data_IF_686661454749
#
_entry.id   IF_686661454749
#
_cell.length_a   1.000
_cell.length_b   1.000
_cell.length_c   1.000
_cell.angle_alpha   90.00
_cell.angle_beta   90.00
_cell.angle_gamma   90.00
#
_symmetry.space_group_name_H-M   'P 1'
#
loop_
_entity.id
_entity.type
_entity.pdbx_description
1 polymer ?
#
# COMPACT_ATOMS: atom_id res chain seq x y z
N UNK A 1 -0.22 20.64 -16.41
CA UNK A 1 0.74 21.56 -15.54
C UNK A 1 0.11 21.42 -14.60
N UNK A 2 0.95 21.35 -13.74
CA UNK A 2 0.74 21.34 -12.12
C UNK A 2 2.02 22.54 -11.45
N UNK A 3 2.86 22.94 -12.32
CA UNK A 3 3.39 23.40 -11.57
C UNK A 3 4.27 24.39 -12.43
N UNK A 4 4.70 25.75 -12.00
CA UNK A 4 5.25 26.73 -13.13
C UNK A 4 6.89 26.59 -13.98
N UNK A 5 7.75 25.67 -12.84
CA UNK A 5 8.73 25.00 -13.45
C UNK A 5 8.98 23.55 -13.53
N UNK A 6 9.51 22.65 -14.03
CA UNK A 6 9.55 21.78 -14.40
C UNK A 6 11.83 21.21 -14.47
N UNK A 7 11.35 19.94 -13.53
CA UNK A 7 13.26 19.30 -14.14
C UNK A 7 12.96 17.85 -14.63
N UNK A 8 13.07 18.46 -15.87
CA UNK A 8 13.30 17.27 -17.11
C UNK A 8 14.47 16.18 -16.66
N UNK A 9 14.17 14.89 -16.43
CA UNK A 9 14.99 14.01 -16.32
C UNK A 9 14.33 12.69 -16.79
N UNK A 10 14.78 12.29 -17.76
CA UNK A 10 14.34 10.99 -18.67
C UNK A 10 13.15 11.17 -19.01
N UNK A 11 12.31 12.41 -18.88
CA UNK A 11 10.92 12.66 -19.44
C UNK A 11 10.91 13.64 -20.02
N UNK A 12 9.38 13.69 -20.87
CA UNK A 12 8.97 14.95 -21.82
C UNK A 12 8.07 16.00 -20.89
N UNK A 13 9.26 17.05 -20.57
CA UNK A 13 8.54 18.33 -20.35
C UNK A 13 7.50 18.60 -20.83
N UNK A 14 6.29 19.22 -19.74
CA UNK A 14 4.94 19.52 -20.16
C UNK A 14 4.89 21.27 -20.28
N UNK A 15 6.53 21.86 -19.58
CA UNK A 15 6.89 23.22 -19.69
C UNK A 15 7.55 23.68 -20.75
N UNK A 16 7.15 25.20 -21.31
CA UNK A 16 8.06 25.46 -22.48
C UNK A 16 9.65 25.66 -21.56
N UNK A 17 10.77 25.28 -22.52
CA UNK A 17 12.12 25.42 -22.27
C UNK A 17 12.39 26.50 -21.51
N UNK A 18 12.40 27.50 -21.62
CA UNK A 18 12.64 28.88 -20.45
C UNK A 18 12.28 28.39 -19.34
N UNK A 19 10.84 27.41 -18.76
CA UNK A 19 10.89 26.95 -17.66
C UNK A 19 11.15 25.69 -16.89
N UNK A 20 12.14 25.12 -18.00
CA UNK A 20 12.99 23.66 -17.59
C UNK A 20 14.33 23.69 -16.71
N UNK A 21 14.29 23.62 -15.89
CA UNK A 21 15.17 23.82 -14.41
C UNK A 21 16.36 22.24 -14.98
N UNK A 22 17.39 22.33 -15.81
CA UNK A 22 18.25 21.05 -16.12
C UNK A 22 18.93 20.88 -14.95
N UNK A 23 19.49 20.12 -14.87
CA UNK A 23 19.99 19.05 -13.69
C UNK A 23 21.58 19.62 -13.32
N UNK A 24 22.49 20.12 -14.74
CA UNK A 24 23.23 20.95 -14.53
C UNK A 24 23.38 22.41 -13.97
N UNK A 25 22.22 22.66 -13.72
CA UNK A 25 22.03 24.28 -13.48
C UNK A 25 21.29 23.92 -11.99
N UNK A 26 21.52 22.59 -11.61
CA UNK A 26 21.26 22.48 -9.88
C UNK A 26 22.63 22.56 -9.16
N UNK A 27 22.47 23.50 -8.08
CA UNK A 27 23.12 23.22 -6.97
C UNK A 27 22.67 22.92 -5.39
N UNK A 28 23.86 22.27 -4.97
CA UNK A 28 23.03 21.69 -3.29
C UNK A 28 24.44 22.39 -2.62
N UNK A 29 23.66 22.78 -1.54
CA UNK A 29 24.45 22.95 0.10
C UNK A 29 23.91 22.97 1.26
N UNK A 30 24.89 22.57 2.20
CA UNK A 30 24.39 22.56 3.54
C UNK A 30 23.91 23.79 4.42
N UNK A 31 22.93 23.94 4.95
CA UNK A 31 22.81 25.38 6.04
C UNK A 31 22.27 24.86 7.04
N UNK A 32 22.93 24.83 8.17
CA UNK A 32 22.40 24.36 9.63
C UNK A 32 21.30 23.00 9.41
N UNK A 33 22.41 22.27 9.28
CA UNK A 33 22.46 20.92 8.65
C UNK A 33 21.15 20.37 7.93
N UNK A 34 20.78 21.50 7.09
CA UNK A 34 19.62 21.33 5.83
C UNK A 34 20.22 21.34 4.69
N UNK A 35 19.65 20.56 3.73
CA UNK A 35 19.98 20.34 2.05
C UNK A 35 19.38 21.69 1.46
N UNK A 36 19.76 22.18 0.76
CA UNK A 36 19.41 23.17 -0.03
C UNK A 36 19.76 22.90 -0.95
N UNK A 37 18.60 22.94 -2.02
CA UNK A 37 18.50 22.76 -3.24
C UNK A 37 18.21 23.86 -4.02
N UNK A 38 19.50 24.54 -4.84
CA UNK A 38 19.26 26.01 -6.03
C UNK A 38 19.22 25.91 -7.46
N UNK A 39 18.57 26.65 -8.10
CA UNK A 39 18.99 26.95 -9.29
C UNK A 39 20.48 28.12 -9.69
N UNK A 40 21.20 27.73 -10.20
CA UNK A 40 22.03 28.63 -10.58
C UNK A 40 21.48 30.00 -10.85
N UNK A 41 21.34 29.26 -12.42
CA UNK A 41 20.53 30.73 -13.06
C UNK A 41 19.32 31.06 -12.50
N UNK A 42 18.30 30.60 -11.86
CA UNK A 42 17.44 31.41 -11.55
C UNK A 42 17.65 32.45 -10.29
N UNK A 43 18.51 31.75 -9.21
CA UNK A 43 19.14 31.88 -8.31
C UNK A 43 18.02 31.88 -6.61
N UNK A 44 16.94 30.71 -7.24
CA UNK A 44 15.77 30.70 -6.16
C UNK A 44 16.33 28.94 -5.58
N UNK A 45 15.74 28.93 -4.19
CA UNK A 45 15.44 28.03 -3.47
C UNK A 45 14.49 26.87 -4.29
N UNK A 46 14.63 25.72 -4.34
CA UNK A 46 13.67 24.89 -5.27
C UNK A 46 13.73 23.66 -4.06
N UNK A 47 11.90 23.71 -4.51
CA UNK A 47 11.28 22.39 -3.51
C UNK A 47 10.92 21.45 -4.59
N UNK A 48 11.80 19.90 -4.87
CA UNK A 48 10.81 19.63 -5.73
C UNK A 48 9.66 18.71 -5.58
N UNK A 49 8.81 18.10 -5.92
CA UNK A 49 7.67 17.56 -5.85
C UNK A 49 7.13 16.56 -6.74
N UNK A 50 7.28 14.80 -6.27
CA UNK A 50 6.97 14.41 -6.98
C UNK A 50 4.92 14.30 -7.33
N UNK A 51 4.69 14.50 -8.50
CA UNK A 51 3.16 14.52 -8.92
C UNK A 51 2.65 13.00 -8.88
N UNK A 52 3.38 11.74 -9.45
CA UNK A 52 2.92 10.57 -9.40
C UNK A 52 2.88 9.32 -8.02
N UNK A 53 1.95 8.45 -8.37
CA UNK A 53 2.35 7.77 -7.47
C UNK A 53 3.39 6.57 -7.58
N UNK A 54 4.66 6.80 -8.33
CA UNK A 54 5.36 6.06 -9.16
C UNK A 54 6.56 6.03 -7.41
N UNK A 55 6.80 4.53 -7.26
CA UNK A 55 7.58 4.32 -6.79
C UNK A 55 8.78 4.47 -6.67
N UNK A 56 9.34 5.39 -6.57
CA UNK A 56 10.74 6.24 -6.20
C UNK A 56 11.78 5.71 -5.65
N UNK A 57 11.42 4.79 -4.87
CA UNK A 57 12.09 3.61 -3.35
C UNK A 57 12.54 2.81 -4.19
N UNK A 58 12.31 1.91 -5.35
CA UNK A 58 12.68 0.86 -5.66
C UNK A 58 13.34 0.96 -7.13
N UNK A 59 14.21 0.81 -7.29
CA UNK A 59 15.64 0.93 -8.57
C UNK A 59 15.44 2.07 -9.02
N UNK A 60 15.46 3.07 -8.58
CA UNK A 60 14.89 4.05 -9.26
C UNK A 60 16.70 5.14 -9.12
N UNK A 61 16.83 6.04 -10.17
CA UNK A 61 18.14 6.15 -10.62
C UNK A 61 18.62 7.33 -9.56
N UNK A 62 19.93 7.75 -9.07
CA UNK A 62 20.14 8.45 -7.56
C UNK A 62 20.10 9.12 -7.73
N UNK A 63 19.81 10.03 -8.59
CA UNK A 63 19.59 11.56 -8.95
C UNK A 63 18.21 12.39 -8.84
N UNK A 64 17.16 11.08 -9.51
CA UNK A 64 15.92 11.34 -9.62
C UNK A 64 15.34 10.58 -7.90
N UNK A 65 15.89 9.81 -7.38
CA UNK A 65 15.49 9.35 -5.71
C UNK A 65 16.06 10.33 -4.88
N UNK A 66 17.08 11.37 -5.14
CA UNK A 66 17.48 12.29 -4.44
C UNK A 66 16.57 13.11 -4.52
N UNK A 67 16.23 13.88 -5.66
CA UNK A 67 15.49 14.78 -5.44
C UNK A 67 13.86 14.17 -5.02
N UNK A 68 13.35 13.20 -5.29
CA UNK A 68 12.48 12.44 -4.29
C UNK A 68 12.50 12.53 -3.14
N UNK A 69 13.47 12.18 -2.42
CA UNK A 69 13.80 12.45 -1.00
C UNK A 69 13.63 13.72 -0.45
N UNK A 70 14.22 14.26 -1.14
CA UNK A 70 14.67 15.77 -0.67
C UNK A 70 12.95 16.64 -0.38
N UNK A 71 11.97 16.56 -1.08
CA UNK A 71 10.35 16.82 -0.90
C UNK A 71 10.14 16.40 0.57
N UNK A 72 10.48 15.25 1.32
CA UNK A 72 10.49 14.76 2.71
C UNK A 72 11.15 15.71 3.52
N UNK A 73 11.97 15.82 3.33
CA UNK A 73 12.86 17.09 4.26
C UNK A 73 11.86 18.29 5.34
N UNK A 74 11.89 17.73 6.32
CA UNK A 74 11.53 18.61 6.98
C UNK A 74 9.61 18.14 7.22
N UNK A 75 9.23 17.36 6.52
CA UNK A 75 7.37 16.40 6.78
C UNK A 75 7.63 15.18 7.20
N UNK A 76 6.69 15.09 8.17
CA UNK A 76 6.07 13.63 8.41
C UNK A 76 5.71 12.64 7.23
N UNK A 77 6.25 11.94 6.75
CA UNK A 77 5.39 11.26 5.57
C UNK A 77 4.53 10.41 5.98
N UNK A 78 3.42 10.87 6.76
CA UNK A 78 1.90 10.20 6.65
C UNK A 78 1.84 9.58 7.91
N UNK A 79 0.34 9.54 8.61
CA UNK A 79 0.21 8.60 9.64
C UNK A 79 -0.65 7.43 9.17
N UNK A 80 0.66 6.65 9.41
CA UNK A 80 0.60 5.15 9.31
C UNK A 80 0.45 4.73 10.64
N UNK A 81 -0.45 3.38 10.72
CA UNK A 81 -0.32 2.19 11.61
C UNK A 81 0.57 0.94 11.36
N UNK A 82 1.80 0.86 12.20
CA UNK A 82 2.67 -0.03 12.09
C UNK A 82 2.60 -1.20 13.42
N UNK A 83 2.47 -2.27 13.56
CA UNK A 83 2.88 -3.09 14.13
C UNK A 83 4.33 -3.57 15.09
N UNK A 84 5.10 -2.11 13.88
CA UNK A 84 6.56 -2.78 14.50
C UNK A 84 7.14 -3.96 14.35
N UNK A 85 7.70 -4.10 15.72
CA UNK A 85 8.89 -5.68 15.61
C UNK A 85 7.82 -6.68 15.81
N UNK A 86 6.61 -6.54 15.74
CA UNK A 86 5.50 -7.51 16.28
C UNK A 86 4.87 -8.29 14.78
N UNK A 87 5.34 -7.60 13.38
CA UNK A 87 4.30 -7.62 12.34
C UNK A 87 4.15 -9.20 11.82
N UNK A 88 5.76 -9.99 12.06
CA UNK A 88 5.48 -10.75 11.36
C UNK A 88 5.77 -12.07 13.05
N UNK A 89 5.46 -11.86 14.25
CA UNK A 89 5.51 -12.76 14.94
C UNK A 89 4.44 -13.47 15.57
N UNK A 90 3.10 -12.64 15.49
CA UNK A 90 2.04 -13.35 15.81
C UNK A 90 1.23 -14.03 14.55
N UNK A 91 0.92 -15.73 15.08
CA UNK A 91 -0.46 -15.79 13.80
C UNK A 91 -1.57 -15.24 13.70
N UNK A 92 -2.35 -14.08 14.67
CA UNK A 92 -3.53 -13.69 14.64
C UNK A 92 -2.84 -12.01 15.24
N UNK A 93 -3.30 -10.87 14.02
CA UNK A 93 -3.09 -9.55 14.66
C UNK A 93 -5.01 -9.21 14.77
N UNK A 94 -5.41 -8.79 15.77
CA UNK A 94 -6.82 -8.52 16.15
C UNK A 94 -6.69 -7.17 15.04
N UNK A 95 -8.38 -6.76 14.16
CA UNK A 95 -8.17 -5.65 14.10
C UNK A 95 -8.13 -4.48 14.33
N UNK A 96 -7.21 -3.46 14.10
CA UNK A 96 -7.58 -2.25 14.84
C UNK A 96 -8.10 -1.12 14.60
N UNK A 97 -9.20 -0.29 15.70
CA UNK A 97 -9.45 0.95 15.34
C UNK A 97 -9.59 1.70 16.13
N UNK A 98 -10.03 2.93 15.87
CA UNK A 98 -10.20 3.75 16.46
C UNK A 98 -11.25 5.02 16.17
N UNK A 99 -12.52 4.95 17.24
CA UNK A 99 -13.86 5.29 16.56
C UNK A 99 -14.25 4.82 15.70
N UNK A 100 -14.95 5.04 14.39
CA UNK A 100 -15.30 4.64 13.28
C UNK A 100 -14.02 4.38 12.43
N UNK A 101 -13.04 4.56 12.58
CA UNK A 101 -11.94 4.15 11.52
C UNK A 101 -11.14 3.13 12.09
N UNK A 102 -11.16 2.08 10.53
CA UNK A 102 -10.52 0.65 11.00
C UNK A 102 -8.79 1.13 10.52
N UNK A 103 -7.59 0.98 11.13
CA UNK A 103 -6.81 1.33 10.91
C UNK A 103 -5.59 0.30 10.57
N UNK A 104 -6.04 -0.62 11.13
CA UNK A 104 -5.72 -2.23 10.61
C UNK A 104 -6.69 -3.22 10.38
N UNK A 105 -6.92 -4.41 9.36
CA UNK A 105 -7.51 -5.17 9.35
C UNK A 105 -7.33 -6.33 10.28
N UNK A 106 -8.06 -7.03 10.46
CA UNK A 106 -7.79 -8.27 10.98
C UNK A 106 -7.03 -9.28 10.10
N UNK A 107 -5.56 -9.56 10.26
CA UNK A 107 -4.51 -10.45 9.61
C UNK A 107 -4.24 -11.85 10.80
N UNK A 108 -3.93 -12.61 9.93
CA UNK A 108 -3.71 -14.33 9.97
C UNK A 108 -2.43 -14.56 9.06
N UNK A 109 -1.00 -14.35 9.87
CA UNK A 109 0.06 -15.05 9.18
C UNK A 109 0.15 -16.20 9.33
N UNK A 110 -0.16 -16.98 8.01
CA UNK A 110 0.10 -18.82 7.99
C UNK A 110 1.70 -18.98 7.76
N UNK A 111 2.15 -19.85 8.32
CA UNK A 111 3.27 -20.68 8.04
C UNK A 111 3.39 -21.84 7.50
N UNK A 112 3.56 -22.62 6.94
CA UNK A 112 4.18 -23.90 6.72
C UNK A 112 3.29 -24.87 7.66
N UNK A 113 3.91 -25.11 8.73
CA UNK A 113 3.27 -26.08 9.91
C UNK A 113 1.90 -25.75 10.03
N UNK A 114 1.02 -24.78 9.67
CA UNK A 114 0.02 -24.67 9.83
C UNK A 114 -1.19 -24.90 8.55
N UNK A 115 -0.63 -25.36 7.29
CA UNK A 115 -1.30 -25.51 6.60
C UNK A 115 -0.91 -26.80 5.32
N UNK A 116 0.14 -27.04 5.92
CA UNK A 116 1.15 -28.01 5.05
C UNK A 116 -0.04 -29.08 4.80
N UNK A 117 -0.57 -29.93 6.23
CA UNK A 117 -1.52 -30.87 5.92
C UNK A 117 -3.19 -30.80 5.26
N UNK A 118 -3.46 -29.38 4.93
CA UNK A 118 -4.11 -29.33 3.35
C UNK A 118 -3.70 -29.25 2.28
N UNK A 119 -2.26 -29.63 2.08
CA UNK A 119 -1.96 -29.44 0.83
C UNK A 119 -1.67 -31.17 0.27
N UNK A 120 -1.34 -31.91 1.19
CA UNK A 120 -1.30 -33.58 0.96
C UNK A 120 -2.42 -33.91 0.41
N UNK A 121 -3.29 -33.36 0.60
CA UNK A 121 -4.92 -33.72 0.02
C UNK A 121 -5.67 -33.37 -1.18
N UNK A 122 -5.58 -34.91 -1.94
CA UNK A 122 -6.00 -34.96 -3.29
C UNK A 122 -7.16 -34.53 -3.81
N UNK A 123 -8.08 -35.31 -2.66
CA UNK A 123 -9.65 -35.32 -2.89
C UNK A 123 -10.06 -34.18 -2.58
N UNK A 124 -10.39 -33.41 -3.68
CA UNK A 124 -11.29 -32.16 -3.58
C UNK A 124 -12.71 -31.89 -2.34
N UNK A 125 -13.15 -33.10 -2.38
CA UNK A 125 -14.65 -32.25 -1.00
C UNK A 125 -13.87 -32.72 0.21
N UNK A 126 -12.57 -33.78 0.19
CA UNK A 126 -11.96 -33.98 1.85
C UNK A 126 -11.62 -32.84 1.99
N UNK A 127 -10.31 -32.52 0.69
CA UNK A 127 -10.30 -30.98 0.97
C UNK A 127 -11.16 -29.82 1.62
N UNK A 128 -12.46 -30.10 1.06
CA UNK A 128 -13.13 -28.87 1.37
C UNK A 128 -13.83 -29.17 2.89
N UNK A 129 -13.83 -30.19 3.00
CA UNK A 129 -14.58 -30.74 4.42
C UNK A 129 -13.19 -30.13 5.42
N UNK A 130 -11.93 -30.55 4.89
CA UNK A 130 -10.96 -30.11 6.16
C UNK A 130 -10.77 -28.97 6.35
N UNK A 131 -10.85 -27.74 5.01
CA UNK A 131 -10.72 -26.69 5.08
C UNK A 131 -11.65 -26.23 6.10
N UNK A 132 -12.81 -26.53 6.19
CA UNK A 132 -14.39 -25.91 7.28
C UNK A 132 -13.51 -25.97 8.80
N UNK A 133 -12.89 -27.05 9.12
CA UNK A 133 -12.75 -27.20 10.15
C UNK A 133 -10.86 -26.17 10.53
N UNK A 134 -10.10 -26.15 9.68
CA UNK A 134 -9.05 -25.39 10.13
C UNK A 134 -9.80 -23.97 9.73
N UNK A 135 -10.30 -23.28 9.44
CA UNK A 135 -11.65 -22.18 9.40
C UNK A 135 -11.61 -21.86 10.80
N UNK A 136 -12.76 -23.21 11.11
CA UNK A 136 -12.91 -23.21 12.59
C UNK A 136 -12.01 -22.58 13.79
N UNK A 137 -11.05 -24.22 13.49
CA UNK A 137 -9.61 -23.74 14.77
C UNK A 137 -9.18 -22.47 14.39
N UNK A 138 -8.71 -21.78 13.60
CA UNK A 138 -8.06 -20.52 12.81
C UNK A 138 -9.61 -19.25 13.52
N UNK A 139 -10.53 -19.62 13.50
CA UNK A 139 -11.75 -18.31 13.94
C UNK A 139 -11.19 -17.22 12.45
N UNK A 140 -11.63 -18.14 11.30
CA UNK A 140 -11.14 -17.19 10.13
C UNK A 140 -12.67 -17.19 9.74
N UNK A 141 -13.24 -15.48 8.95
CA UNK A 141 -14.16 -15.79 8.35
C UNK A 141 -14.52 -16.18 7.43
N UNK A 142 -15.86 -16.34 6.57
CA UNK A 142 -15.99 -17.11 5.50
C UNK A 142 -15.73 -16.32 4.63
N UNK A 143 -15.23 -15.40 4.25
CA UNK A 143 -14.83 -14.31 3.56
C UNK A 143 -13.41 -14.01 3.88
N UNK A 144 -12.33 -14.03 3.09
CA UNK A 144 -10.89 -12.91 3.62
C UNK A 144 -10.59 -12.78 2.42
N UNK A 145 -9.12 -11.96 2.48
CA UNK A 145 -8.38 -11.54 1.63
C UNK A 145 -7.08 -12.39 1.37
N UNK A 146 -6.62 -13.00 0.43
CA UNK A 146 -5.42 -13.47 0.17
C UNK A 146 -4.43 -12.50 -0.11
N UNK A 147 -3.63 -11.52 0.48
CA UNK A 147 -2.54 -10.60 -0.28
C UNK A 147 -1.23 -10.77 -0.37
N UNK A 148 -1.25 -10.19 -1.64
CA UNK A 148 0.19 -10.57 -2.50
C UNK A 148 1.16 -9.20 -2.95
N UNK A 149 1.62 -9.14 -2.35
CA UNK A 149 1.97 -7.62 -2.56
C UNK A 149 0.94 -6.39 -2.87
N UNK A 150 1.22 -5.40 -3.89
CA UNK A 150 -0.22 -4.82 -4.11
C UNK A 150 -1.57 -5.08 -4.34
N UNK A 151 -1.57 -6.62 -4.62
CA UNK A 151 -2.78 -7.21 -5.30
C UNK A 151 -3.51 -8.34 -3.64
N UNK A 152 -4.92 -8.02 -3.61
CA UNK A 152 -5.74 -9.11 -2.83
C UNK A 152 -6.52 -9.46 -3.97
N UNK A 153 -6.64 -11.16 -3.45
CA UNK A 153 -7.78 -11.96 -3.88
C UNK A 153 -8.89 -12.82 -2.95
N UNK A 154 -10.10 -12.31 -3.55
CA UNK A 154 -10.84 -13.28 -2.13
C UNK A 154 -11.01 -14.64 -2.67
N UNK A 155 -11.15 -14.73 -1.00
CA UNK A 155 -11.27 -16.56 -1.27
C UNK A 155 -12.77 -16.53 -0.31
N UNK A 156 -13.05 -17.26 -1.05
CA UNK A 156 -14.73 -17.47 -0.30
C UNK A 156 -14.61 -19.05 0.20
N UNK A 157 -14.34 -19.32 1.47
CA UNK A 157 -14.13 -20.82 1.95
C UNK A 157 -15.61 -21.59 2.09
N UNK A 158 -16.55 -20.95 1.95
CA UNK A 158 -17.76 -21.96 1.00
C UNK A 158 -17.98 -22.59 0.10
N UNK A 159 -16.95 -21.90 -1.00
CA UNK A 159 -16.63 -22.26 -2.43
C UNK A 159 -15.93 -22.98 -2.51
N UNK A 160 -16.18 -24.19 -3.18
CA UNK A 160 -15.02 -25.36 -3.66
C UNK A 160 -13.94 -24.84 -4.35
N UNK A 161 -14.52 -23.87 -5.41
CA UNK A 161 -13.12 -23.69 -6.67
C UNK A 161 -12.03 -22.34 -5.78
N UNK A 162 -12.97 -21.95 -5.03
CA UNK A 162 -12.09 -20.51 -4.19
C UNK A 162 -11.44 -21.00 -3.10
N UNK A 163 -11.77 -22.08 -2.78
CA UNK A 163 -10.72 -23.15 -1.49
C UNK A 163 -9.84 -24.21 -2.42
N UNK A 164 -9.78 -24.19 -3.66
CA UNK A 164 -8.63 -25.16 -4.79
C UNK A 164 -8.06 -23.91 -5.65
N UNK A 165 -8.40 -22.48 -5.81
CA UNK A 165 -7.40 -21.48 -6.02
C UNK A 165 -6.70 -21.02 -4.99
N UNK A 166 -7.17 -20.94 -3.25
CA UNK A 166 -6.28 -21.07 -2.58
C UNK A 166 -5.10 -21.77 -2.40
N UNK A 167 -5.39 -23.13 -2.13
CA UNK A 167 -4.52 -24.13 -2.00
C UNK A 167 -3.50 -24.40 -3.55
N UNK A 168 -3.58 -24.04 -4.35
CA UNK A 168 -2.99 -23.85 -5.37
C UNK A 168 -1.66 -22.27 -5.61
N UNK A 169 -2.52 -21.73 -5.25
CA UNK A 169 -1.37 -20.39 -4.87
C UNK A 169 -0.95 -20.43 -3.29
N UNK A 170 -0.84 -21.43 -2.85
CA UNK A 170 0.33 -21.10 -1.61
C UNK A 170 0.73 -22.61 -1.75
N UNK A 171 0.47 -23.22 -2.40
CA UNK A 171 1.76 -24.70 -2.13
C UNK A 171 2.95 -25.12 -2.05
N UNK A 172 3.52 -23.59 -3.03
CA UNK A 172 4.91 -23.63 -2.78
C UNK A 172 5.62 -22.54 -1.89
N UNK A 173 4.56 -22.24 -1.26
CA UNK A 173 5.09 -20.45 -0.43
C UNK A 173 5.30 -21.53 1.23
N UNK A 174 6.44 -20.46 1.50
CA UNK A 174 6.50 -20.81 3.08
C UNK A 174 5.43 -20.63 3.88
N UNK A 175 4.83 -19.41 3.49
CA UNK A 175 4.31 -18.73 4.89
C UNK A 175 3.24 -17.74 3.66
N UNK A 176 2.09 -17.29 4.22
CA UNK A 176 0.71 -16.77 3.12
C UNK A 176 -0.07 -15.70 4.43
N UNK A 177 -0.38 -14.31 3.95
CA UNK A 177 -1.01 -13.44 5.00
C UNK A 177 -2.09 -13.68 4.47
N UNK A 178 -3.71 -13.56 5.69
CA UNK A 178 -4.45 -13.41 5.44
C UNK A 178 -5.24 -12.08 6.10
N UNK A 179 -6.06 -11.47 4.79
CA UNK A 179 -6.32 -10.58 6.20
C UNK A 179 -8.64 -10.53 5.45
N UNK A 180 -8.67 -9.68 6.52
CA UNK A 180 -10.14 -9.72 6.55
C UNK A 180 -10.83 -9.22 5.54
N UNK A 181 -11.98 -9.70 4.82
CA UNK A 181 -12.30 -9.25 3.89
C UNK A 181 -13.92 -8.08 4.54
N UNK A 182 -13.83 -6.54 4.36
CA UNK A 182 -14.30 -5.82 5.01
C UNK A 182 -15.71 -5.21 4.11
N UNK A 183 -16.31 -5.62 3.13
CA UNK A 183 -17.00 -5.17 2.41
C UNK A 183 -18.14 -5.83 2.66
N UNK A 184 -19.74 -5.71 2.77
CA UNK A 184 -20.78 -5.80 3.08
C UNK A 184 -21.56 -5.34 2.54
N UNK A 185 -22.20 -6.54 1.18
CA UNK A 185 -23.31 -6.14 0.42
C UNK A 185 -24.60 -5.29 1.01
N UNK A 186 -24.75 -5.54 1.96
CA UNK A 186 -25.94 -5.60 3.11
C UNK A 186 -26.20 -3.70 3.25
N UNK A 187 -24.57 -2.97 3.51
CA UNK A 187 -24.42 -1.83 4.19
C UNK A 187 -23.79 -0.92 2.92
N UNK A 188 -23.82 -1.79 1.47
CA UNK A 188 -23.56 -1.15 0.69
C UNK A 188 -23.68 0.25 0.19
N UNK A 189 -23.31 1.10 -0.05
CA UNK A 189 -23.54 2.10 -0.22
C UNK A 189 -24.03 3.11 -1.52
N UNK A 190 -22.64 2.30 -2.26
CA UNK A 190 -23.20 2.38 -4.29
C UNK A 190 -23.47 1.31 -5.04
N UNK A 191 -24.37 2.06 -5.24
CA UNK A 191 -25.31 1.03 -6.14
C UNK A 191 -25.65 1.78 -7.54
N UNK A 192 -25.93 0.73 -8.49
CA UNK A 192 -25.96 1.02 -9.96
C UNK A 192 -27.00 -0.16 -10.92
N UNK A 193 -27.30 -0.11 -11.87
CA UNK A 193 -28.31 -0.87 -12.59
C UNK A 193 -28.08 -1.84 -12.57
N UNK A 194 -26.44 -2.71 -12.48
CA UNK A 194 -25.85 -3.97 -12.46
C UNK A 194 -25.78 -4.12 -10.61
N UNK A 195 -26.24 -3.58 -10.17
CA UNK A 195 -26.66 -4.21 -8.78
C UNK A 195 -24.91 -3.26 -7.92
N UNK A 196 -24.59 -3.56 -6.25
CA UNK A 196 -23.88 -3.50 -5.63
C UNK A 196 -22.29 -3.02 -6.03
N UNK A 197 -21.62 -2.16 -5.31
CA UNK A 197 -20.31 -1.64 -6.03
C UNK A 197 -19.35 -2.06 -4.85
N UNK A 198 -18.48 -2.49 -4.81
CA UNK A 198 -16.71 -2.07 -3.86
C UNK A 198 -16.23 -0.90 -4.30
N UNK A 199 -15.82 -0.13 -3.89
CA UNK A 199 -15.29 1.62 -4.00
C UNK A 199 -14.52 1.73 -2.72
N UNK A 200 -13.59 2.70 -3.03
CA UNK A 200 -12.45 3.22 -2.64
C UNK A 200 -12.62 5.17 -2.55
N UNK A 201 -12.70 5.67 -1.60
CA UNK A 201 -12.41 7.14 -1.51
C UNK A 201 -11.27 7.80 -1.28
N UNK A 202 -10.28 8.76 -2.22
CA UNK A 202 -9.35 9.39 -2.14
C UNK A 202 -9.88 10.77 -1.63
N UNK A 203 -9.48 11.27 -0.17
CA UNK A 203 -9.45 12.15 0.41
C UNK A 203 -8.03 12.77 0.60
N UNK A 204 -7.66 14.38 0.50
CA UNK A 204 -6.65 15.13 0.64
C UNK A 204 -7.10 15.95 1.69
N UNK A 205 -5.91 15.92 3.35
CA UNK A 205 -5.89 16.29 3.97
C UNK A 205 -4.84 17.74 4.33
N UNK A 206 -5.18 18.79 4.78
CA UNK A 206 -4.09 19.65 4.56
C UNK A 206 -3.92 20.59 6.00
N UNK A 207 -2.80 20.26 6.49
CA UNK A 207 -2.71 20.81 7.94
C UNK A 207 -3.38 22.84 7.84
N UNK A 208 -4.02 22.84 8.52
CA UNK A 208 -4.31 24.08 8.99
C UNK A 208 -3.22 25.40 9.62
N UNK A 209 -2.59 25.97 9.06
CA UNK A 209 -2.02 26.76 9.63
C UNK A 209 -2.43 27.85 10.43
N UNK A 210 -3.15 27.69 12.04
CA UNK A 210 -3.41 28.63 12.80
C UNK A 210 -2.24 29.16 12.75
N UNK A 211 -2.04 30.54 12.01
CA UNK A 211 -1.54 31.50 12.37
C UNK A 211 -1.66 31.84 14.16
N UNK A 212 -0.35 31.89 14.81
CA UNK A 212 -0.18 32.40 15.80
C UNK A 212 -0.71 34.25 15.93
N UNK A 213 -1.31 33.72 16.77
CA UNK A 213 -1.78 35.69 16.85
C UNK A 213 -0.63 36.67 17.27
#
# INVERSE_FOLDING_TARGET
ILREYEIPYLAKPGVSPDKQIKLDNLMISVRNGRLILRSNKLNKRILPRLCSAHNFSFNALPVYQFLCDLQSQDIHKGLEFSWGPLEERCLFYPRVTYKNIILSPARWNFRKEHFQDLLQIKDKNLLFNKIQNWCAQYKLPSKVLLGDYDNELLIHFKNKLSVQILISLIKNRASFQLSEFLFDPEEAIVTGENGIYNHECLASFFKQNINES
#
